data_IF_986589968134
#
_entry.id   IF_986589968134
#
_cell.length_a   1.000
_cell.length_b   1.000
_cell.length_c   1.000
_cell.angle_alpha   90.00
_cell.angle_beta   90.00
_cell.angle_gamma   90.00
#
_symmetry.space_group_name_H-M   'P 1'
#
loop_
_entity.id
_entity.type
_entity.pdbx_description
1 polymer ?
#
# COMPACT_ATOMS: atom_id res chain seq x y z
N UNK A 1 34.98 -136.86 5.73
CA UNK A 1 36.31 -137.66 6.38
C UNK A 1 37.43 -137.13 6.59
N UNK A 2 38.05 -136.95 7.96
CA UNK A 2 39.07 -136.26 8.26
C UNK A 2 39.41 -136.40 9.86
N UNK A 3 38.02 -136.86 10.79
CA UNK A 3 38.90 -137.22 12.09
C UNK A 3 38.90 -138.99 11.88
N UNK A 4 40.36 -139.15 11.59
CA UNK A 4 40.94 -140.00 12.59
C UNK A 4 42.13 -140.38 12.32
N UNK A 5 43.15 -139.95 11.36
CA UNK A 5 44.19 -140.30 11.54
C UNK A 5 45.70 -140.24 12.72
N UNK A 6 45.06 -139.05 13.25
CA UNK A 6 46.22 -138.13 14.16
C UNK A 6 45.96 -138.65 15.52
N UNK A 7 45.44 -139.98 15.72
CA UNK A 7 45.80 -140.62 16.91
C UNK A 7 46.39 -141.82 17.03
N UNK A 8 47.35 -141.96 16.39
CA UNK A 8 47.82 -143.12 16.57
C UNK A 8 49.16 -142.58 16.00
N UNK A 9 49.97 -141.35 16.65
CA UNK A 9 51.65 -141.15 16.97
C UNK A 9 52.05 -140.97 17.87
N UNK A 10 52.04 -142.27 18.26
CA UNK A 10 52.86 -142.64 19.56
C UNK A 10 54.44 -142.91 19.49
N UNK A 11 55.33 -141.96 19.74
CA UNK A 11 56.47 -141.24 20.05
C UNK A 11 57.40 -141.13 18.94
N UNK A 12 58.10 -139.82 18.59
CA UNK A 12 58.62 -139.63 17.33
C UNK A 12 59.88 -139.53 18.32
N UNK A 13 61.23 -140.49 17.65
CA UNK A 13 62.26 -140.13 18.40
C UNK A 13 63.04 -139.42 17.27
N UNK A 14 63.93 -138.61 18.11
CA UNK A 14 64.74 -138.19 17.01
C UNK A 14 66.37 -138.06 17.92
N UNK A 15 66.89 -138.66 16.70
CA UNK A 15 68.64 -139.23 17.05
C UNK A 15 69.30 -138.37 16.33
N UNK A 16 70.16 -137.42 16.73
CA UNK A 16 71.65 -137.02 16.12
C UNK A 16 72.33 -137.77 15.74
N UNK A 17 73.07 -137.80 14.52
CA UNK A 17 74.48 -138.32 14.19
C UNK A 17 75.21 -137.92 14.05
N UNK A 18 76.40 -137.93 14.05
CA UNK A 18 77.67 -136.91 13.41
C UNK A 18 77.67 -136.07 12.19
N UNK A 19 76.34 -136.42 10.59
CA UNK A 19 76.43 -135.88 9.95
C UNK A 19 75.01 -135.36 9.53
N UNK A 20 73.74 -136.26 10.20
CA UNK A 20 72.22 -136.23 10.03
C UNK A 20 71.42 -135.93 11.04
N UNK A 21 70.51 -135.89 11.17
CA UNK A 21 69.09 -135.37 11.74
C UNK A 21 68.65 -136.60 11.27
N UNK A 22 68.12 -137.66 12.44
CA UNK A 22 67.24 -138.99 11.88
C UNK A 22 66.08 -138.79 13.21
N UNK A 23 65.19 -138.52 12.00
CA UNK A 23 63.38 -138.65 12.87
C UNK A 23 63.03 -139.63 12.76
N UNK A 24 62.44 -140.57 13.47
CA UNK A 24 61.82 -141.82 13.06
C UNK A 24 60.66 -141.63 14.05
N UNK A 25 59.44 -141.79 12.71
CA UNK A 25 57.91 -141.43 13.37
C UNK A 25 57.06 -142.51 12.96
N UNK A 26 56.44 -143.42 13.90
CA UNK A 26 55.34 -144.56 13.81
C UNK A 26 54.53 -144.07 13.17
N UNK A 27 53.91 -144.84 12.44
CA UNK A 27 52.35 -144.43 12.04
C UNK A 27 51.56 -145.92 11.60
N UNK A 28 50.67 -145.86 12.49
CA UNK A 28 50.20 -147.68 11.94
C UNK A 28 50.50 -148.52 11.56
N UNK A 29 51.30 -149.12 12.62
CA UNK A 29 52.54 -150.53 12.46
C UNK A 29 53.94 -150.01 11.35
N UNK A 30 53.94 -148.86 10.33
CA UNK A 30 54.91 -148.40 9.86
C UNK A 30 55.99 -147.47 10.73
N UNK A 31 57.13 -147.54 10.23
CA UNK A 31 58.02 -146.74 10.33
C UNK A 31 58.80 -145.87 9.60
N UNK A 32 58.25 -144.62 9.60
CA UNK A 32 58.86 -143.66 8.64
C UNK A 32 59.96 -143.56 9.13
N UNK A 33 61.55 -143.07 8.45
CA UNK A 33 62.73 -142.45 8.76
C UNK A 33 62.81 -141.38 7.65
N UNK A 34 62.90 -140.35 8.59
CA UNK A 34 63.36 -139.44 7.68
C UNK A 34 64.76 -138.70 7.95
N UNK A 35 65.41 -138.33 7.32
CA UNK A 35 67.50 -138.38 7.13
C UNK A 35 67.77 -136.82 6.12
N UNK A 36 67.58 -136.08 7.32
CA UNK A 36 68.06 -134.43 6.87
C UNK A 36 69.64 -134.17 7.10
N UNK A 37 70.56 -133.99 6.29
CA UNK A 37 71.92 -134.05 6.71
C UNK A 37 71.63 -132.31 7.41
N UNK A 38 73.12 -132.30 8.23
CA UNK A 38 72.90 -131.49 9.10
C UNK A 38 73.57 -129.90 8.54
N UNK A 39 74.18 -129.93 7.49
CA UNK A 39 74.34 -128.94 6.60
C UNK A 39 73.32 -128.08 5.95
N UNK A 40 72.01 -128.93 5.71
CA UNK A 40 70.72 -128.39 5.05
C UNK A 40 70.28 -127.68 6.57
N UNK A 41 69.97 -128.56 7.72
CA UNK A 41 69.89 -127.81 8.69
C UNK A 41 70.27 -126.44 9.32
N UNK A 42 71.82 -126.16 9.12
CA UNK A 42 72.38 -125.09 9.35
C UNK A 42 72.09 -123.97 8.04
N UNK A 43 71.97 -124.43 6.99
CA UNK A 43 71.48 -123.19 6.11
C UNK A 43 69.60 -122.85 6.50
N UNK A 44 69.19 -123.65 6.96
CA UNK A 44 67.73 -123.18 7.28
C UNK A 44 67.70 -122.70 8.27
N UNK A 45 68.42 -122.75 9.47
CA UNK A 45 68.14 -122.25 10.59
C UNK A 45 69.35 -120.37 10.47
N UNK A 46 70.45 -120.28 9.10
CA UNK A 46 70.87 -119.15 8.84
C UNK A 46 70.01 -118.44 8.24
N UNK A 47 69.52 -119.01 7.10
CA UNK A 47 67.98 -118.41 6.82
C UNK A 47 66.91 -117.69 7.49
N UNK A 48 66.73 -118.23 8.31
CA UNK A 48 65.87 -118.06 9.16
C UNK A 48 66.00 -116.83 10.22
N UNK A 49 67.38 -117.14 10.63
CA UNK A 49 68.26 -115.78 11.47
C UNK A 49 68.51 -114.88 10.40
N UNK A 50 68.48 -114.69 9.20
CA UNK A 50 68.87 -113.47 8.47
C UNK A 50 67.12 -112.30 7.86
N UNK A 51 66.03 -113.77 7.89
CA UNK A 51 64.87 -113.73 7.93
C UNK A 51 64.39 -112.61 9.22
N UNK A 52 64.48 -113.42 9.97
CA UNK A 52 64.49 -112.40 11.53
C UNK A 52 65.37 -111.21 11.88
N UNK A 53 66.15 -111.57 11.49
CA UNK A 53 67.01 -110.16 11.66
C UNK A 53 66.84 -109.25 10.81
N UNK A 54 66.37 -109.27 9.08
CA UNK A 54 65.75 -108.20 8.40
C UNK A 54 64.21 -107.93 8.74
N UNK A 55 63.67 -108.54 9.60
CA UNK A 55 62.32 -108.55 10.34
C UNK A 55 62.65 -107.52 11.26
N UNK A 56 63.52 -107.63 12.29
CA UNK A 56 63.87 -106.77 13.43
C UNK A 56 64.11 -104.95 12.89
N UNK A 57 65.06 -105.57 11.78
CA UNK A 57 65.68 -104.40 11.63
C UNK A 57 64.35 -103.43 10.95
N UNK A 58 63.03 -104.45 10.24
CA UNK A 58 62.01 -103.30 8.88
C UNK A 58 61.14 -102.81 9.88
N UNK A 59 61.27 -103.64 11.46
CA UNK A 59 60.05 -103.18 12.54
C UNK A 59 60.79 -102.32 13.24
N UNK A 60 61.98 -102.27 13.98
CA UNK A 60 62.67 -101.45 14.38
C UNK A 60 62.80 -99.94 14.46
N UNK A 61 63.81 -99.97 12.99
CA UNK A 61 63.96 -99.28 12.32
C UNK A 61 63.07 -98.72 10.79
N UNK A 62 63.27 -99.18 10.13
CA UNK A 62 61.70 -98.90 8.92
C UNK A 62 60.42 -98.46 8.95
N UNK A 63 60.21 -99.26 9.98
CA UNK A 63 58.41 -98.91 10.21
C UNK A 63 58.44 -97.72 10.83
N UNK A 64 59.24 -97.60 12.08
CA UNK A 64 59.03 -95.98 12.90
C UNK A 64 59.43 -94.87 12.46
N UNK A 65 61.25 -94.82 11.65
CA UNK A 65 60.60 -93.64 10.64
C UNK A 65 60.06 -93.38 9.57
N UNK A 66 59.34 -94.19 9.10
CA UNK A 66 58.37 -93.93 8.14
C UNK A 66 57.71 -93.27 8.14
N UNK A 67 56.88 -94.00 9.33
CA UNK A 67 55.53 -93.51 10.21
C UNK A 67 55.83 -92.41 10.77
N UNK A 68 56.94 -91.70 11.48
CA UNK A 68 57.32 -90.80 12.26
C UNK A 68 57.46 -89.54 10.99
N UNK A 69 58.01 -89.87 9.81
CA UNK A 69 58.84 -88.91 9.16
C UNK A 69 57.35 -88.49 8.14
N UNK A 70 56.23 -89.57 7.75
CA UNK A 70 54.94 -89.59 7.49
C UNK A 70 54.05 -88.76 8.06
N UNK A 71 54.20 -89.20 9.07
CA UNK A 71 52.87 -88.09 10.48
C UNK A 71 53.28 -86.92 10.28
N UNK A 72 54.53 -86.94 10.50
CA UNK A 72 55.10 -85.65 10.44
C UNK A 72 55.17 -84.50 9.27
N UNK A 73 55.58 -84.92 8.51
CA UNK A 73 55.53 -84.07 7.22
C UNK A 73 54.06 -84.06 6.60
N UNK A 74 53.66 -84.98 6.67
CA UNK A 74 52.10 -84.77 6.42
C UNK A 74 51.08 -84.10 7.01
N UNK A 75 51.31 -84.13 8.90
CA UNK A 75 50.50 -83.25 9.60
C UNK A 75 51.24 -82.04 9.61
N UNK A 76 52.39 -81.61 9.76
CA UNK A 76 52.85 -80.43 9.50
C UNK A 76 52.67 -79.52 8.15
N UNK A 77 53.01 -80.42 6.95
CA UNK A 77 52.98 -79.86 5.82
C UNK A 77 51.34 -79.27 5.70
N UNK A 78 50.00 -80.65 5.51
CA UNK A 78 49.09 -80.61 6.10
C UNK A 78 48.10 -79.17 6.72
N UNK A 79 48.51 -79.69 8.25
CA UNK A 79 48.19 -78.77 9.43
C UNK A 79 48.54 -77.47 9.05
N UNK A 80 49.93 -77.06 8.68
CA UNK A 80 50.21 -76.06 9.06
C UNK A 80 49.92 -75.18 7.57
N UNK A 81 49.85 -75.93 6.49
CA UNK A 81 49.60 -74.70 4.86
C UNK A 81 48.27 -75.25 5.01
N UNK A 82 47.44 -75.85 4.96
CA UNK A 82 45.92 -76.23 4.89
C UNK A 82 45.14 -75.15 5.69
N UNK A 83 45.21 -75.59 7.13
CA UNK A 83 44.48 -74.53 8.22
C UNK A 83 45.12 -73.09 8.16
N UNK A 84 46.26 -72.98 7.96
CA UNK A 84 47.30 -71.28 8.15
C UNK A 84 46.38 -71.09 6.61
N UNK A 85 46.68 -71.47 5.32
CA UNK A 85 46.21 -71.07 4.41
C UNK A 85 44.91 -70.51 4.17
N UNK A 86 43.76 -71.46 4.28
CA UNK A 86 42.62 -71.65 4.28
C UNK A 86 42.05 -70.55 5.58
N UNK A 87 42.30 -70.83 6.79
CA UNK A 87 41.79 -69.58 7.71
C UNK A 87 42.47 -68.64 7.81
N UNK A 88 43.47 -67.78 6.98
CA UNK A 88 44.30 -67.05 7.07
C UNK A 88 43.37 -66.26 5.53
N UNK A 89 43.40 -66.70 4.64
CA UNK A 89 42.55 -66.52 3.30
C UNK A 89 40.87 -66.57 3.46
N UNK A 90 40.54 -67.43 4.36
CA UNK A 90 38.89 -67.16 4.76
C UNK A 90 39.15 -66.05 5.54
N UNK A 91 39.67 -65.97 6.59
CA UNK A 91 39.32 -64.84 7.42
C UNK A 91 39.55 -63.26 7.00
N UNK A 92 40.70 -63.38 5.75
CA UNK A 92 41.26 -61.84 5.07
C UNK A 92 39.60 -61.86 4.50
N UNK A 93 39.26 -62.85 2.99
CA UNK A 93 38.54 -62.48 1.87
C UNK A 93 37.09 -61.98 2.83
N UNK A 94 36.29 -62.95 4.01
CA UNK A 94 35.39 -62.85 4.55
C UNK A 94 35.10 -61.44 5.38
N UNK A 95 36.42 -61.36 5.95
CA UNK A 95 35.82 -59.84 7.12
C UNK A 95 36.65 -59.05 6.39
N UNK A 96 37.74 -59.46 5.80
CA UNK A 96 37.61 -57.77 4.79
C UNK A 96 36.55 -57.47 3.54
N UNK A 97 36.12 -58.49 2.93
CA UNK A 97 35.37 -58.17 1.62
C UNK A 97 33.74 -58.15 2.15
N UNK A 98 33.66 -58.85 3.03
CA UNK A 98 31.74 -58.95 3.73
C UNK A 98 32.01 -57.75 4.35
N UNK A 99 33.21 -57.36 5.41
CA UNK A 99 33.03 -56.50 6.21
C UNK A 99 32.58 -55.34 6.13
N UNK A 100 33.81 -54.82 5.20
CA UNK A 100 34.05 -54.06 4.56
C UNK A 100 33.35 -53.36 3.59
N UNK A 101 32.62 -54.04 2.40
CA UNK A 101 31.21 -53.91 1.55
C UNK A 101 30.42 -53.77 2.16
N UNK A 102 30.07 -54.51 2.82
CA UNK A 102 28.46 -54.64 3.68
C UNK A 102 28.60 -53.10 4.66
N UNK A 103 29.10 -53.17 5.25
CA UNK A 103 29.44 -51.62 6.01
C UNK A 103 29.45 -50.38 5.44
N UNK A 104 30.52 -50.39 4.23
CA UNK A 104 30.80 -49.46 3.42
C UNK A 104 29.16 -49.24 2.70
N UNK A 105 28.66 -49.83 2.12
CA UNK A 105 27.48 -49.44 0.92
C UNK A 105 26.62 -49.11 1.74
N UNK A 106 25.87 -49.88 3.48
CA UNK A 106 25.27 -49.61 4.17
C UNK A 106 25.23 -48.09 4.45
N UNK A 107 26.68 -47.82 4.82
CA UNK A 107 27.12 -46.30 5.53
C UNK A 107 26.44 -45.43 4.57
N UNK A 108 27.18 -45.55 3.22
CA UNK A 108 26.93 -44.67 2.15
C UNK A 108 25.29 -44.89 1.14
N UNK A 109 25.11 -45.96 1.67
CA UNK A 109 23.34 -45.70 0.86
C UNK A 109 22.63 -45.28 2.24
N UNK A 110 22.95 -45.67 3.40
CA UNK A 110 21.85 -44.55 4.74
C UNK A 110 22.65 -43.46 4.54
N UNK A 111 23.94 -42.83 4.63
CA UNK A 111 23.67 -41.20 4.40
C UNK A 111 23.62 -40.76 3.38
N UNK A 112 23.94 -41.07 2.09
CA UNK A 112 23.37 -40.44 0.85
C UNK A 112 21.78 -40.73 0.95
N UNK A 113 21.43 -41.45 1.08
CA UNK A 113 19.82 -41.42 0.83
C UNK A 113 19.27 -40.91 2.45
N UNK A 114 19.59 -41.01 3.37
CA UNK A 114 19.10 -39.91 4.25
C UNK A 114 19.45 -38.77 4.64
N UNK A 115 20.51 -38.72 4.56
CA UNK A 115 21.36 -36.62 4.00
C UNK A 115 20.36 -36.35 3.30
N UNK A 116 20.57 -36.54 1.83
CA UNK A 116 20.39 -36.15 0.91
C UNK A 116 18.62 -36.32 1.40
N UNK A 117 18.27 -37.08 1.07
CA UNK A 117 15.99 -37.51 1.21
C UNK A 117 15.71 -35.95 2.09
N UNK A 118 16.00 -36.68 3.63
CA UNK A 118 15.88 -35.58 4.51
C UNK A 118 16.27 -33.93 4.51
N UNK A 119 17.38 -34.08 4.00
CA UNK A 119 17.81 -32.76 4.06
C UNK A 119 17.90 -31.70 3.45
N UNK A 120 17.82 -32.56 1.78
CA UNK A 120 17.47 -32.04 0.81
C UNK A 120 15.24 -31.30 0.67
N UNK A 121 14.46 -32.27 1.33
CA UNK A 121 13.20 -32.80 1.20
C UNK A 121 12.83 -31.53 2.39
N UNK A 122 13.53 -31.94 4.01
CA UNK A 122 13.14 -30.87 4.85
C UNK A 122 13.52 -29.78 4.68
N UNK A 123 14.88 -29.44 3.73
CA UNK A 123 15.17 -28.09 3.92
C UNK A 123 14.58 -27.10 2.81
N UNK A 124 14.42 -27.39 1.79
CA UNK A 124 13.25 -27.28 0.81
C UNK A 124 12.28 -27.19 1.30
N UNK A 125 11.34 -28.39 1.78
CA UNK A 125 10.05 -27.90 1.89
C UNK A 125 9.58 -27.24 2.37
N UNK A 126 10.19 -26.91 3.66
CA UNK A 126 10.47 -26.09 5.15
C UNK A 126 10.72 -24.97 4.81
N UNK A 127 11.67 -24.53 4.59
CA UNK A 127 12.31 -23.18 3.33
C UNK A 127 11.20 -22.67 2.79
N UNK A 128 11.12 -23.49 2.20
CA UNK A 128 10.29 -22.56 1.05
C UNK A 128 8.86 -22.35 1.46
N UNK A 129 8.11 -23.16 2.09
CA UNK A 129 6.84 -23.15 2.29
C UNK A 129 6.80 -21.81 3.33
N UNK A 130 7.73 -21.76 4.26
CA UNK A 130 7.49 -21.10 5.45
C UNK A 130 7.74 -19.52 4.74
N UNK A 131 8.82 -19.35 4.20
CA UNK A 131 9.38 -18.04 3.35
C UNK A 131 7.90 -17.52 2.46
N UNK A 132 7.82 -18.69 1.67
CA UNK A 132 6.67 -18.17 0.91
C UNK A 132 5.51 -18.04 1.52
N UNK A 133 5.01 -18.48 2.89
CA UNK A 133 3.98 -18.10 3.60
C UNK A 133 3.77 -16.84 4.24
N UNK A 134 5.75 -16.44 4.89
CA UNK A 134 5.87 -15.38 5.55
C UNK A 134 5.83 -14.20 4.78
N UNK A 135 6.43 -14.19 3.23
CA UNK A 135 6.61 -13.21 2.34
C UNK A 135 5.30 -13.14 2.00
N UNK A 136 4.44 -14.05 1.52
CA UNK A 136 2.46 -13.84 1.36
C UNK A 136 1.82 -12.90 2.52
N UNK A 137 1.76 -13.80 3.43
CA UNK A 137 1.24 -12.95 4.40
C UNK A 137 1.77 -11.54 4.86
N UNK A 138 3.19 -11.24 4.72
CA UNK A 138 3.33 -10.03 5.14
C UNK A 138 3.52 -8.48 3.89
N UNK A 139 3.02 -9.32 2.78
CA UNK A 139 3.03 -8.45 1.63
C UNK A 139 1.80 -7.52 1.66
N UNK A 140 0.43 -9.44 2.36
CA UNK A 140 -0.48 -9.43 1.80
C UNK A 140 -0.89 -8.16 3.40
N UNK A 141 -0.85 -8.20 4.20
CA UNK A 141 -1.16 -7.72 5.74
C UNK A 141 -0.55 -6.39 5.07
N UNK A 142 0.74 -6.14 5.11
CA UNK A 142 1.54 -4.93 5.05
C UNK A 142 0.90 -4.03 4.19
N UNK A 143 1.28 -4.81 2.93
CA UNK A 143 0.71 -3.79 1.60
C UNK A 143 -0.63 -3.52 1.88
N UNK A 144 -1.78 -4.44 1.65
CA UNK A 144 -3.31 -4.12 1.69
C UNK A 144 -3.48 -2.95 2.94
N UNK A 145 -3.45 -3.79 4.29
CA UNK A 145 -3.59 -2.97 5.21
C UNK A 145 -2.96 -1.36 5.45
N UNK A 146 -1.43 -1.24 5.24
CA UNK A 146 -1.11 0.10 4.88
C UNK A 146 -0.89 0.71 3.85
N UNK A 147 -1.71 0.35 2.90
CA UNK A 147 -2.24 1.23 1.14
C UNK A 147 -3.58 1.51 1.39
N UNK A 148 -4.53 0.17 2.32
CA UNK A 148 -6.00 0.62 2.11
C UNK A 148 -6.24 2.08 2.90
N UNK A 149 -5.49 1.65 4.67
CA UNK A 149 -5.52 2.81 5.51
C UNK A 149 -4.87 3.71 5.27
N UNK A 150 -3.54 3.84 4.72
CA UNK A 150 -3.11 4.84 4.25
C UNK A 150 -3.70 5.65 3.04
N UNK A 151 -3.98 5.13 2.02
CA UNK A 151 -4.67 5.65 0.84
C UNK A 151 -6.51 6.59 1.52
N UNK A 152 -6.64 5.68 1.71
CA UNK A 152 -8.24 5.75 2.55
C UNK A 152 -8.11 6.82 3.38
N UNK A 153 -7.52 6.69 4.30
CA UNK A 153 -7.73 7.78 5.78
C UNK A 153 -6.95 9.21 5.19
N UNK A 154 -5.78 9.07 4.39
CA UNK A 154 -5.02 10.43 3.89
C UNK A 154 -5.67 11.01 2.76
N UNK A 155 -6.26 9.76 1.82
CA UNK A 155 -6.85 10.91 0.44
C UNK A 155 -8.37 11.38 1.08
N UNK A 156 -8.89 10.39 1.13
CA UNK A 156 -10.15 10.92 1.91
C UNK A 156 -10.26 12.15 2.94
N UNK A 157 -9.80 12.22 3.82
CA UNK A 157 -9.51 12.74 4.61
C UNK A 157 -8.99 14.15 4.40
N UNK A 158 -7.85 13.84 3.68
CA UNK A 158 -7.34 15.73 3.11
C UNK A 158 -7.57 16.65 2.00
N UNK A 159 -8.78 15.21 1.40
CA UNK A 159 -9.33 15.76 -0.13
C UNK A 159 -10.69 16.35 0.50
N UNK A 160 -10.97 15.96 1.72
CA UNK A 160 -12.81 16.16 2.09
C UNK A 160 -12.35 17.64 2.75
N UNK A 161 -11.37 17.56 4.11
CA UNK A 161 -11.14 18.76 4.48
C UNK A 161 -10.68 19.86 3.40
N UNK A 162 -9.41 19.61 2.21
CA UNK A 162 -9.36 20.40 1.39
C UNK A 162 -10.82 21.40 0.79
N UNK A 163 -11.66 20.54 0.06
CA UNK A 163 -12.97 20.42 -0.39
C UNK A 163 -13.76 21.54 0.78
N UNK A 164 -13.95 21.07 1.84
CA UNK A 164 -14.92 21.52 2.85
C UNK A 164 -14.33 22.69 3.31
N UNK A 165 -13.12 23.51 3.22
CA UNK A 165 -12.22 24.38 3.62
C UNK A 165 -12.32 25.31 2.66
N UNK A 166 -12.05 24.70 1.46
CA UNK A 166 -12.34 26.04 -0.36
C UNK A 166 -13.37 25.88 0.14
N UNK A 167 -14.59 25.00 0.21
CA UNK A 167 -16.14 25.27 -0.77
C UNK A 167 -16.64 26.35 0.77
N UNK A 168 -16.16 26.09 2.35
CA UNK A 168 -17.07 27.07 2.99
C UNK A 168 -16.09 28.46 2.87
N UNK A 169 -14.76 28.63 2.88
CA UNK A 169 -13.83 29.99 3.43
C UNK A 169 -14.18 30.73 2.00
N UNK A 170 -13.43 30.16 0.66
CA UNK A 170 -13.38 30.59 -0.69
C UNK A 170 -14.91 30.70 -1.07
N UNK A 171 -16.02 30.07 -0.95
CA UNK A 171 -17.46 30.31 -1.42
C UNK A 171 -17.95 31.23 -0.50
N UNK A 172 -18.07 30.95 0.64
CA UNK A 172 -19.05 31.84 1.66
C UNK A 172 -18.34 33.27 1.71
N UNK A 173 -17.20 33.40 2.16
CA UNK A 173 -16.66 34.47 2.38
C UNK A 173 -16.95 35.83 1.02
N UNK A 174 -16.14 34.97 0.27
CA UNK A 174 -15.77 35.77 -1.35
C UNK A 174 -17.67 35.87 -1.74
N UNK A 175 -18.78 34.95 -1.57
CA UNK A 175 -20.05 35.35 -1.69
C UNK A 175 -20.74 36.34 -1.35
N UNK A 176 -20.08 36.58 0.38
CA UNK A 176 -20.84 37.68 1.28
C UNK A 176 -20.28 38.71 0.92
N UNK A 177 -18.93 38.32 0.97
CA UNK A 177 -18.28 40.15 1.00
C UNK A 177 -18.76 40.72 -0.09
N UNK A 178 -19.09 40.17 -1.83
CA UNK A 178 -19.70 40.43 -3.06
C UNK A 178 -20.85 41.02 -3.01
N UNK A 179 -21.67 40.31 -2.21
CA UNK A 179 -22.87 40.60 -2.07
C UNK A 179 -23.21 41.75 -0.91
N UNK A 180 -22.77 41.76 0.32
CA UNK A 180 -22.72 42.79 0.62
C UNK A 180 -21.83 44.50 0.48
N UNK A 181 -20.81 43.99 0.11
CA UNK A 181 -20.38 45.36 -0.84
C UNK A 181 -21.29 46.03 -2.11
N UNK A 182 -21.60 44.79 -3.05
CA UNK A 182 -22.60 45.38 -4.01
C UNK A 182 -23.83 46.11 -3.65
N UNK A 183 -24.45 45.01 -2.18
CA UNK A 183 -25.25 45.85 -2.31
C UNK A 183 -25.35 46.89 -1.46
N UNK A 184 -24.60 47.29 -0.12
CA UNK A 184 -24.15 48.47 0.12
C UNK A 184 -24.17 49.47 -0.99
N UNK A 185 -23.18 49.22 -1.71
CA UNK A 185 -22.42 50.44 -3.04
C UNK A 185 -23.91 51.04 -3.74
N UNK A 186 -25.13 49.84 -3.97
CA UNK A 186 -25.98 50.24 -4.72
C UNK A 186 -27.24 50.97 -3.83
N UNK A 187 -27.38 50.51 -2.55
CA UNK A 187 -27.96 50.88 -1.80
C UNK A 187 -27.45 52.30 -1.71
N UNK A 188 -25.93 52.39 -1.32
CA UNK A 188 -25.82 53.81 -1.00
C UNK A 188 -25.38 54.79 -2.42
N UNK A 189 -25.40 54.06 -3.39
CA UNK A 189 -25.17 55.34 -4.42
C UNK A 189 -26.48 55.73 -4.77
N UNK A 190 -27.70 54.48 -5.09
CA UNK A 190 -28.68 54.76 -5.50
C UNK A 190 -29.37 55.56 -4.53
N UNK A 191 -29.58 55.42 -2.85
CA UNK A 191 -30.05 56.51 -2.22
C UNK A 191 -29.37 57.52 -2.25
N UNK A 192 -28.39 58.04 -2.08
CA UNK A 192 -27.81 59.41 -1.93
C UNK A 192 -28.10 60.09 -3.07
N UNK A 193 -27.60 59.31 -4.44
CA UNK A 193 -27.63 60.02 -5.52
C UNK A 193 -28.94 60.30 -6.28
N UNK A 194 -30.16 59.32 -5.82
CA UNK A 194 -31.49 59.58 -6.23
C UNK A 194 -31.83 60.62 -5.21
N UNK A 195 -31.93 60.30 -3.98
CA UNK A 195 -32.38 61.63 -2.69
C UNK A 195 -31.90 62.73 -2.90
N UNK A 196 -30.57 62.88 -3.08
CA UNK A 196 -29.74 63.99 -3.40
C UNK A 196 -29.74 65.15 -4.35
N UNK A 197 -30.03 64.41 -5.52
CA UNK A 197 -30.63 65.07 -7.01
C UNK A 197 -31.97 65.05 -7.11
N UNK A 198 -32.55 64.33 -6.76
CA UNK A 198 -34.14 64.34 -6.67
C UNK A 198 -34.45 65.44 -5.99
N UNK A 199 -34.23 65.53 -4.76
CA UNK A 199 -34.65 66.57 -3.51
C UNK A 199 -34.04 67.37 -3.95
N UNK A 200 -32.75 68.11 -3.96
CA UNK A 200 -32.14 68.47 -4.50
C UNK A 200 -32.57 69.72 -5.89
N UNK A 201 -32.47 68.76 -7.00
CA UNK A 201 -32.74 69.49 -8.18
C UNK A 201 -34.33 69.74 -8.22
N UNK A 202 -35.36 69.11 -7.82
CA UNK A 202 -37.13 69.13 -7.62
C UNK A 202 -36.90 70.42 -6.48
N UNK A 203 -36.43 70.38 -5.12
CA UNK A 203 -37.23 71.41 -4.00
C UNK A 203 -36.51 72.59 -4.82
N UNK A 204 -35.27 72.97 -5.39
CA UNK A 204 -34.38 73.77 -5.92
C UNK A 204 -35.45 74.50 -6.89
N UNK A 205 -35.70 73.55 -7.91
CA UNK A 205 -36.31 74.15 -9.16
C UNK A 205 -38.00 74.73 -9.36
N UNK A 206 -38.44 73.63 -8.34
CA UNK A 206 -39.51 73.82 -7.97
C UNK A 206 -39.90 75.40 -7.15
N UNK A 207 -38.99 75.22 -5.82
CA UNK A 207 -39.47 76.60 -5.10
C UNK A 207 -39.02 77.84 -5.96
N UNK A 208 -37.82 77.79 -6.73
CA UNK A 208 -37.23 79.00 -7.22
C UNK A 208 -38.25 79.14 -8.55
N UNK A 209 -38.83 78.75 -9.60
CA UNK A 209 -39.79 78.94 -10.21
C UNK A 209 -40.66 79.43 -9.63
N UNK A 210 -41.45 78.73 -8.81
CA UNK A 210 -43.09 78.96 -8.12
C UNK A 210 -42.59 80.49 -7.28
N UNK A 211 -41.95 80.32 -7.00
CA UNK A 211 -41.27 81.81 -6.12
C UNK A 211 -41.16 83.02 -6.90
N UNK A 212 -40.13 83.06 -7.89
CA UNK A 212 -40.23 83.74 -9.05
C UNK A 212 -41.44 83.86 -9.63
N UNK A 213 -42.14 82.93 -10.53
CA UNK A 213 -43.54 83.23 -11.17
C UNK A 213 -44.72 83.87 -9.86
N UNK A 214 -44.85 83.70 -8.95
CA UNK A 214 -45.37 84.46 -7.66
C UNK A 214 -45.07 85.64 -7.26
N UNK A 215 -44.12 85.61 -7.19
CA UNK A 215 -43.67 86.83 -7.12
C UNK A 215 -43.15 88.24 -8.22
N UNK A 216 -42.98 87.70 -9.29
CA UNK A 216 -43.25 88.39 -10.82
C UNK A 216 -44.74 88.81 -10.84
N UNK A 217 -45.46 87.62 -10.68
CA UNK A 217 -46.90 88.23 -11.10
C UNK A 217 -47.40 89.14 -9.85
N UNK A 218 -47.28 88.97 -8.99
CA UNK A 218 -47.58 89.64 -7.59
C UNK A 218 -47.14 91.63 -7.62
N UNK A 219 -45.78 91.25 -8.32
CA UNK A 219 -44.98 92.71 -8.60
C UNK A 219 -46.01 93.46 -9.60
N UNK A 220 -46.02 92.94 -10.80
CA UNK A 220 -46.85 93.05 -12.05
C UNK A 220 -48.07 93.61 -11.84
N UNK A 221 -49.17 92.62 -11.36
CA UNK A 221 -50.26 93.17 -10.86
C UNK A 221 -50.29 94.34 -10.10
N UNK A 222 -49.15 94.39 -8.63
CA UNK A 222 -49.47 95.39 -7.67
C UNK A 222 -49.01 96.49 -8.66
N UNK A 223 -47.76 96.56 -9.37
CA UNK A 223 -47.19 98.00 -9.88
C UNK A 223 -48.27 97.93 -11.42
N UNK A 224 -48.81 97.36 -11.70
CA UNK A 224 -50.04 97.72 -12.78
C UNK A 224 -50.68 98.31 -12.25
N UNK A 225 -51.53 97.95 -11.01
CA UNK A 225 -53.10 98.19 -10.16
C UNK A 225 -52.54 99.58 -9.92
N UNK A 226 -51.35 99.82 -8.80
CA UNK A 226 -51.05 101.00 -8.42
C UNK A 226 -50.56 102.08 -9.55
N UNK A 227 -49.98 101.61 -10.56
CA UNK A 227 -49.58 102.91 -11.84
C UNK A 227 -51.19 103.24 -12.09
N UNK A 228 -51.94 102.53 -12.72
CA UNK A 228 -53.31 103.03 -13.35
C UNK A 228 -54.12 103.68 -12.56
N UNK A 229 -54.26 102.92 -11.35
CA UNK A 229 -55.11 103.82 -10.46
C UNK A 229 -54.42 105.16 -10.19
N UNK A 230 -53.38 104.85 -9.81
CA UNK A 230 -53.13 106.35 -9.31
C UNK A 230 -53.09 107.50 -10.65
N UNK A 231 -52.22 106.85 -11.93
CA UNK A 231 -52.36 108.01 -13.17
C UNK A 231 -54.10 108.36 -13.39
N UNK A 232 -54.94 107.79 -13.36
CA UNK A 232 -56.55 107.62 -13.74
C UNK A 232 -56.85 108.59 -12.25
N UNK A 233 -56.56 108.36 -11.03
CA UNK A 233 -57.22 109.23 -10.14
C UNK A 233 -56.67 110.60 -9.91
N UNK A 234 -55.30 110.48 -9.69
CA UNK A 234 -54.63 112.13 -10.29
C UNK A 234 -54.90 112.73 -11.45
N UNK A 235 -54.97 112.07 -12.52
CA UNK A 235 -55.52 112.59 -14.15
C UNK A 235 -56.89 113.27 -13.22
N UNK A 236 -57.91 112.49 -12.89
CA UNK A 236 -59.11 112.72 -12.90
C UNK A 236 -59.53 113.75 -11.93
N UNK A 237 -58.82 113.59 -10.47
CA UNK A 237 -58.79 114.68 -9.32
C UNK A 237 -57.99 116.11 -10.52
N UNK A 238 -56.72 116.28 -11.20
CA UNK A 238 -56.35 116.99 -11.47
C UNK A 238 -57.29 118.09 -12.57
N UNK A 239 -57.88 116.99 -13.97
CA UNK A 239 -58.60 118.09 -14.50
C UNK A 239 -59.78 118.40 -13.79
N UNK A 240 -60.78 117.27 -13.16
CA UNK A 240 -62.09 117.91 -12.15
C UNK A 240 -61.36 119.29 -11.31
N UNK A 241 -60.14 119.11 -10.88
CA UNK A 241 -59.79 120.64 -10.01
C UNK A 241 -59.80 121.84 -11.18
N UNK A 242 -59.12 121.65 -12.42
CA UNK A 242 -58.86 122.70 -13.03
C UNK A 242 -60.18 122.84 -13.75
N UNK A 243 -60.96 122.15 -13.96
CA UNK A 243 -62.36 122.31 -14.43
C UNK A 243 -63.04 123.30 -13.99
N UNK A 244 -63.20 122.67 -12.37
CA UNK A 244 -63.97 123.14 -11.40
C UNK A 244 -63.36 124.68 -11.36
N UNK A 245 -62.50 124.59 -10.73
CA UNK A 245 -61.55 126.07 -11.31
C UNK A 245 -61.77 126.96 -12.20
N UNK A 246 -61.64 126.84 -13.34
CA UNK A 246 -61.46 127.41 -14.78
C UNK A 246 -63.43 128.07 -14.67
N UNK A 247 -64.34 127.33 -14.68
CA UNK A 247 -65.52 127.72 -15.15
C UNK A 247 -66.21 128.29 -13.86
N UNK A 248 -65.64 127.68 -12.74
CA UNK A 248 -66.42 128.51 -11.29
C UNK A 248 -65.52 129.54 -11.01
N UNK A 249 -64.78 130.15 -11.39
CA UNK A 249 -64.27 131.60 -11.64
C UNK A 249 -64.54 132.42 -12.85
N UNK A 250 -64.73 131.28 -14.11
CA UNK A 250 -65.10 132.58 -15.36
C UNK A 250 -66.68 132.52 -15.27
N UNK A 251 -67.51 131.64 -14.52
CA UNK A 251 -69.16 131.64 -14.50
C UNK A 251 -69.28 132.60 -13.26
N UNK A 252 -68.34 132.61 -12.26
CA UNK A 252 -68.56 133.90 -10.71
C UNK A 252 -68.21 135.22 -11.57
N UNK A 253 -66.73 135.57 -12.58
CA UNK A 253 -66.69 136.55 -12.86
C UNK A 253 -67.06 137.30 -14.10
N UNK A 254 -67.94 136.52 -15.03
CA UNK A 254 -68.76 136.82 -15.91
C UNK A 254 -70.04 137.62 -15.19
N UNK A 255 -70.51 136.52 -14.42
CA UNK A 255 -71.48 136.80 -13.92
C UNK A 255 -71.86 138.32 -12.72
N UNK A 256 -70.54 138.19 -12.02
CA UNK A 256 -70.63 139.84 -11.46
C UNK A 256 -70.30 140.73 -12.61
N UNK A 257 -69.83 140.88 -13.79
CA UNK A 257 -69.61 141.78 -14.94
C UNK A 257 -70.42 141.88 -14.79
N UNK A 258 -71.66 140.99 -15.57
CA UNK A 258 -72.95 141.12 -15.78
C UNK A 258 -73.77 141.76 -15.00
N UNK A 259 -74.04 141.90 -14.32
CA UNK A 259 -74.60 141.96 -13.01
C UNK A 259 -74.27 143.79 -12.67
N UNK A 260 -73.03 143.80 -12.41
CA UNK A 260 -72.62 145.33 -12.45
C UNK A 260 -72.17 146.35 -13.43
N UNK A 261 -72.54 145.64 -14.66
CA UNK A 261 -73.27 146.07 -16.08
C UNK A 261 -74.38 146.56 -16.14
N UNK A 262 -75.16 145.79 -15.71
CA UNK A 262 -76.91 145.89 -15.31
C UNK A 262 -77.05 146.77 -13.99
N UNK A 263 -76.35 146.82 -12.67
CA UNK A 263 -76.26 148.09 -12.08
C UNK A 263 -75.86 148.95 -12.22
N UNK A 264 -75.14 149.17 -13.01
CA UNK A 264 -74.73 150.77 -14.21
C UNK A 264 -75.65 150.89 -14.83
N UNK A 265 -76.36 150.61 -15.53
CA UNK A 265 -76.88 150.90 -16.47
C UNK A 265 -78.62 151.27 -15.49
N UNK A 266 -78.88 150.78 -14.55
CA UNK A 266 -80.27 150.79 -13.99
C UNK A 266 -79.81 152.58 -13.61
N UNK A 267 -78.48 152.88 -12.64
CA UNK A 267 -78.22 153.87 -12.15
C UNK A 267 -78.12 154.97 -12.64
N UNK A 268 -77.69 155.32 -13.94
CA UNK A 268 -77.66 156.59 -14.98
C UNK A 268 -79.12 157.16 -15.34
N UNK A 269 -80.18 156.35 -15.60
CA UNK A 269 -81.09 157.51 -16.15
C UNK A 269 -82.56 157.41 -15.21
N UNK A 270 -82.81 158.18 -14.21
CA UNK A 270 -84.00 158.94 -14.27
C UNK A 270 -84.23 160.79 -14.04
N UNK A 271 -82.49 161.33 -14.36
CA UNK A 271 -82.74 162.52 -14.81
C UNK A 271 -82.75 163.66 -15.66
N UNK A 272 -83.07 162.87 -17.14
CA UNK A 272 -83.35 163.33 -18.54
C UNK A 272 -85.04 164.10 -18.79
N UNK A 273 -85.38 163.49 -17.88
CA UNK A 273 -87.36 163.77 -18.37
C UNK A 273 -88.06 164.93 -17.50
N UNK A 274 -87.25 165.81 -16.67
CA UNK A 274 -87.89 166.77 -16.13
C UNK A 274 -87.47 168.19 -16.48
N UNK A 275 -86.19 168.40 -17.54
CA UNK A 275 -85.75 169.38 -17.58
C UNK A 275 -86.11 170.02 -19.24
N UNK A 276 -86.77 169.41 -19.75
CA UNK A 276 -87.23 169.59 -21.28
C UNK A 276 -89.06 169.82 -21.53
N UNK A 277 -89.20 171.02 -20.39
CA UNK A 277 -90.75 171.49 -20.19
C UNK A 277 -90.73 172.39 -19.58
N UNK A 278 -89.84 173.51 -19.46
CA UNK A 278 -90.13 174.93 -19.01
C UNK A 278 -89.58 176.01 -19.72
N UNK A 279 -88.74 176.65 -20.83
CA UNK A 279 -88.08 177.49 -21.33
C UNK A 279 -88.88 178.14 -22.45
N UNK A 280 -90.10 178.35 -22.47
CA UNK A 280 -90.86 178.86 -23.74
C UNK A 280 -90.47 180.42 -22.87
N UNK A 281 -89.77 181.53 -23.89
CA UNK A 281 -89.89 182.47 -24.16
C UNK A 281 -90.53 183.18 -25.82
N UNK A 282 -91.56 184.19 -24.76
CA UNK A 282 -92.45 185.07 -25.55
C UNK A 282 -92.33 185.64 -26.87
N UNK A 283 -92.70 185.56 -28.22
CA UNK A 283 -92.25 186.59 -29.71
C UNK A 283 -91.90 187.71 -29.01
N UNK A 284 -90.74 188.14 -30.03
CA UNK A 284 -91.02 188.75 -30.98
C UNK A 284 -91.35 188.38 -32.13
#
# INVERSE_FOLDING_TARGET
MEDEEIRYMQKCNISVGDKELRLTARHNASVRKIWTPLYLCSIITLHFNKIQLHALLHSLLYAPLYVLLYVLLYALLYVLLYVLLHSLLYALLYVLLYILLHSLLRALLYALLYVLLYALLYAHLYVLLHSLLQALLHALLYVLLYALLYTLLYVLLHSLLQALLYALLYVLLYALLQALLYALLQALLHSLLYVLLYALLYTLLYLLLYALLQALLHALLQALIHSLLYILLHALLHSLRYVLRQTLLYALLHSLLYVLLYFLHITENPLVHIIRLSLLPIRI
#
